data_IF_968389190659
#
_entry.id   IF_968389190659
#
_cell.length_a   1.000
_cell.length_b   1.000
_cell.length_c   1.000
_cell.angle_alpha   90.00
_cell.angle_beta   90.00
_cell.angle_gamma   90.00
#
_symmetry.space_group_name_H-M   'P 1'
#
loop_
_entity.id
_entity.type
_entity.pdbx_description
1 polymer ?
#
# COMPACT_ATOMS: atom_id res chain seq x y z
N UNK A 1 14.96 -15.31 29.68
CA UNK A 1 14.77 -16.11 28.68
C UNK A 1 13.77 -15.66 27.13
N UNK A 2 13.12 -15.20 27.02
CA UNK A 2 12.23 -14.86 25.70
C UNK A 2 12.63 -13.68 25.25
N UNK A 3 13.50 -13.09 25.67
CA UNK A 3 13.93 -11.85 24.83
C UNK A 3 15.95 -12.10 24.14
N UNK A 4 16.06 -13.19 24.74
CA UNK A 4 16.83 -13.74 23.97
C UNK A 4 16.87 -14.46 22.68
N UNK A 5 15.96 -15.18 22.90
CA UNK A 5 15.32 -15.69 21.74
C UNK A 5 14.77 -14.76 20.51
N UNK A 6 14.27 -13.85 20.78
CA UNK A 6 13.83 -12.77 19.73
C UNK A 6 14.82 -11.73 19.00
N UNK A 7 16.24 -11.82 19.68
CA UNK A 7 17.55 -11.23 19.02
C UNK A 7 18.14 -12.38 17.89
N UNK A 8 18.03 -13.42 18.48
CA UNK A 8 18.37 -14.67 17.17
C UNK A 8 18.14 -14.50 15.92
N UNK A 9 16.44 -13.70 15.69
CA UNK A 9 15.76 -14.01 14.22
C UNK A 9 15.99 -12.72 13.45
N UNK A 10 16.95 -12.33 14.09
CA UNK A 10 17.38 -10.78 13.13
C UNK A 10 18.30 -11.00 12.08
N UNK A 11 18.63 -11.59 10.73
CA UNK A 11 19.13 -11.59 9.96
C UNK A 11 20.55 -10.30 10.02
N UNK A 12 21.78 -10.50 9.97
CA UNK A 12 22.63 -9.92 9.77
C UNK A 12 22.90 -8.81 9.19
N UNK A 13 22.70 -7.40 9.41
CA UNK A 13 22.12 -6.75 8.72
C UNK A 13 22.92 -5.70 7.99
N UNK A 14 22.84 -5.88 6.50
CA UNK A 14 23.42 -5.40 5.15
C UNK A 14 22.64 -4.22 5.27
N UNK A 15 23.59 -3.15 5.97
CA UNK A 15 22.75 -1.81 5.91
C UNK A 15 22.66 -1.15 4.67
N UNK A 16 21.62 -1.83 3.33
CA UNK A 16 20.89 -0.91 2.64
C UNK A 16 20.04 -0.44 2.97
N UNK A 17 19.61 0.78 2.01
CA UNK A 17 17.95 1.24 2.25
C UNK A 17 16.86 0.81 1.75
N UNK A 18 16.83 -0.34 0.98
CA UNK A 18 16.22 -1.64 0.64
C UNK A 18 16.00 -2.69 1.96
N UNK A 19 16.56 -2.90 2.36
CA UNK A 19 16.62 -3.87 3.71
C UNK A 19 16.05 -3.38 4.91
N UNK A 20 16.04 -1.47 4.97
CA UNK A 20 15.15 -0.84 6.23
C UNK A 20 13.59 -0.65 5.43
N UNK A 21 13.38 -0.45 4.08
CA UNK A 21 12.15 -0.58 3.95
C UNK A 21 11.42 -1.87 4.33
N UNK A 22 12.54 -3.02 3.63
CA UNK A 22 11.39 -4.38 3.73
C UNK A 22 11.30 -4.64 5.23
N UNK A 23 12.18 -3.91 6.45
CA UNK A 23 12.06 -4.39 7.79
C UNK A 23 10.63 -3.45 7.92
N UNK A 24 10.51 -2.45 7.67
CA UNK A 24 9.10 -1.28 7.71
C UNK A 24 8.19 -2.02 7.35
N UNK A 25 7.88 -3.00 6.10
CA UNK A 25 7.08 -3.47 5.11
C UNK A 25 7.02 -4.51 5.92
N UNK A 26 7.81 -5.63 6.62
CA UNK A 26 7.36 -6.62 7.94
C UNK A 26 6.72 -6.17 8.87
N UNK A 27 7.18 -5.33 9.85
CA UNK A 27 6.88 -4.95 10.96
C UNK A 27 5.05 -4.14 10.74
N UNK A 28 4.99 -3.22 9.72
CA UNK A 28 3.68 -2.73 9.26
C UNK A 28 2.84 -3.24 8.60
N UNK A 29 2.99 -4.05 8.00
CA UNK A 29 2.21 -5.76 7.51
C UNK A 29 1.79 -6.42 8.53
N UNK A 30 2.87 -6.76 9.25
CA UNK A 30 2.52 -8.01 10.43
C UNK A 30 1.01 -7.18 11.42
N UNK A 31 1.60 -5.85 11.57
CA UNK A 31 0.72 -5.24 12.55
C UNK A 31 -0.64 -5.24 12.28
N UNK A 32 -0.75 -5.17 10.49
CA UNK A 32 -2.26 -5.11 10.19
C UNK A 32 -2.71 -6.56 9.94
N UNK A 33 -2.14 -7.59 9.50
CA UNK A 33 -2.52 -8.77 9.80
C UNK A 33 -3.07 -9.29 11.31
N UNK A 34 -2.13 -9.01 12.30
CA UNK A 34 -2.60 -8.96 13.84
C UNK A 34 -4.14 -8.17 13.90
N UNK A 35 -4.28 -6.87 13.74
CA UNK A 35 -5.29 -6.02 13.62
C UNK A 35 -6.22 -6.86 12.76
N UNK A 36 -6.24 -6.85 11.74
CA UNK A 36 -7.47 -8.20 11.31
C UNK A 36 -7.36 -9.48 11.83
N UNK A 37 -6.94 -10.17 11.97
CA UNK A 37 -7.13 -11.39 13.18
C UNK A 37 -7.53 -11.06 14.46
N UNK A 38 -7.62 -10.14 15.40
CA UNK A 38 -8.31 -10.01 16.70
C UNK A 38 -8.74 -8.86 16.58
N UNK A 39 -9.42 -8.28 15.64
CA UNK A 39 -10.81 -7.18 15.77
C UNK A 39 -11.40 -7.10 14.08
N UNK A 40 -11.09 -8.38 13.19
CA UNK A 40 -11.57 -7.99 11.84
C UNK A 40 -11.49 -7.48 11.05
N UNK A 41 -12.16 -6.94 9.80
CA UNK A 41 -12.25 -5.74 8.88
C UNK A 41 -11.69 -4.42 9.49
N UNK A 42 -12.47 -3.79 10.37
CA UNK A 42 -12.71 -2.72 11.47
C UNK A 42 -11.52 -2.83 11.61
N UNK A 43 -10.67 -3.65 12.59
CA UNK A 43 -9.31 -3.65 13.12
C UNK A 43 -8.27 -2.78 12.34
N UNK A 44 -8.17 -3.86 10.96
CA UNK A 44 -7.17 -3.55 10.23
C UNK A 44 -7.14 -1.76 9.33
N UNK A 45 -8.82 -1.73 9.17
CA UNK A 45 -8.98 -0.24 8.64
C UNK A 45 -8.67 0.82 9.37
N UNK A 46 -8.68 0.68 11.10
CA UNK A 46 -9.01 1.71 12.11
C UNK A 46 -6.94 1.89 11.83
N UNK A 47 -5.88 0.60 12.14
CA UNK A 47 -5.00 0.30 11.64
C UNK A 47 -4.22 0.91 10.43
N UNK A 48 -4.16 0.40 9.49
CA UNK A 48 -3.73 1.47 8.15
C UNK A 48 -3.58 2.66 8.02
N UNK A 49 -5.46 3.13 8.27
CA UNK A 49 -5.45 4.68 8.42
C UNK A 49 -5.10 5.41 9.19
N UNK A 50 -4.81 4.77 10.62
CA UNK A 50 -3.39 5.61 11.51
C UNK A 50 -2.32 5.35 11.04
N UNK A 51 -1.63 4.45 10.17
CA UNK A 51 -0.57 4.53 9.56
C UNK A 51 -0.16 5.57 8.66
N UNK A 52 -0.97 5.44 7.86
CA UNK A 52 -1.34 6.29 6.75
C UNK A 52 -1.18 7.73 7.25
N UNK A 53 -1.56 8.09 8.05
CA UNK A 53 -1.88 9.11 8.51
C UNK A 53 -0.56 9.93 9.27
N UNK A 54 -0.02 9.02 10.09
CA UNK A 54 1.27 9.58 10.94
C UNK A 54 2.86 8.60 10.54
N UNK A 55 2.59 7.86 9.99
CA UNK A 55 4.15 6.99 9.63
C UNK A 55 3.79 7.72 7.76
N UNK A 56 5.61 7.40 7.24
CA UNK A 56 5.74 7.07 6.08
C UNK A 56 6.12 5.67 5.56
N UNK A 57 4.41 5.32 5.29
CA UNK A 57 4.39 3.92 4.72
C UNK A 57 5.12 3.43 3.55
N UNK A 58 5.09 2.87 2.93
CA UNK A 58 5.76 1.84 1.91
C UNK A 58 5.13 1.97 0.70
N UNK A 59 5.53 1.76 -0.69
CA UNK A 59 4.69 0.60 -1.42
C UNK A 59 4.19 -0.45 -1.46
N UNK A 60 4.81 -1.22 -0.65
CA UNK A 60 4.95 -2.99 0.36
C UNK A 60 3.55 -3.01 1.02
N UNK A 61 3.53 -2.12 1.74
CA UNK A 61 2.69 -1.45 2.75
C UNK A 61 1.13 -1.25 2.00
N UNK A 62 0.99 -0.59 0.77
CA UNK A 62 -0.09 -0.19 0.49
C UNK A 62 -0.27 -1.33 -0.35
N UNK A 63 0.25 -1.97 -0.97
CA UNK A 63 0.16 -3.41 -1.79
C UNK A 63 -0.51 -4.40 -0.70
N UNK A 64 -0.47 -4.81 0.45
CA UNK A 64 -0.83 -5.17 1.60
C UNK A 64 -2.14 -5.07 1.94
N UNK A 65 -2.47 -3.48 1.70
CA UNK A 65 -3.57 -3.18 2.43
C UNK A 65 -4.94 -3.14 1.37
N UNK A 66 -4.19 -2.91 -0.13
CA UNK A 66 -5.04 -2.92 -0.96
C UNK A 66 -5.62 -4.63 -1.34
N UNK A 67 -4.71 -5.72 -0.97
CA UNK A 67 -5.14 -7.19 -1.17
C UNK A 67 -6.31 -7.32 -0.50
N UNK A 68 -5.94 -6.63 1.36
CA UNK A 68 -7.41 -7.05 1.71
C UNK A 68 -8.48 -6.74 1.54
N UNK A 69 -8.71 -5.12 1.36
CA UNK A 69 -9.63 -4.36 0.78
C UNK A 69 -9.95 -4.97 -0.24
N UNK A 70 -9.34 -5.88 -1.51
CA UNK A 70 -10.09 -6.14 -2.15
C UNK A 70 -10.84 -7.63 -2.03
N UNK A 71 -9.93 -8.31 -1.27
CA UNK A 71 -10.82 -9.29 -0.77
C UNK A 71 -12.42 -9.35 0.09
N UNK A 72 -12.42 -7.90 1.12
CA UNK A 72 -13.60 -7.67 1.25
C UNK A 72 -14.36 -7.25 0.22
N UNK A 73 -14.54 -6.72 -1.13
CA UNK A 73 -15.06 -6.32 -1.88
C UNK A 73 -15.25 -4.18 -1.84
N UNK A 74 -14.08 -4.18 -1.07
CA UNK A 74 -14.79 -2.31 -0.25
C UNK A 74 -14.45 -1.85 -1.33
N UNK A 75 -15.20 -1.11 -2.33
CA UNK A 75 -14.64 -0.27 -3.64
C UNK A 75 -14.59 1.06 -2.76
N UNK A 76 -14.56 1.67 -1.93
CA UNK A 76 -14.29 2.98 -1.33
C UNK A 76 -12.86 3.48 -0.19
N UNK A 77 -12.97 1.72 0.19
CA UNK A 77 -11.30 1.58 0.68
C UNK A 77 -10.17 1.97 -0.11
N UNK A 78 -10.52 0.58 -1.23
CA UNK A 78 -9.90 0.26 -2.21
C UNK A 78 -9.18 1.36 -3.01
N UNK A 79 -10.39 2.91 -3.05
CA UNK A 79 -9.84 3.94 -4.06
C UNK A 79 -9.01 4.80 -3.15
N UNK A 80 -9.60 5.02 -1.74
CA UNK A 80 -8.90 5.93 -0.59
C UNK A 80 -7.21 5.10 -0.86
N UNK A 81 -7.23 3.84 -0.58
CA UNK A 81 -5.83 3.51 -0.71
C UNK A 81 -4.88 4.15 -1.75
N UNK A 82 -5.52 3.86 -3.09
CA UNK A 82 -5.01 4.51 -4.26
C UNK A 82 -4.98 5.98 -4.39
N UNK A 83 -5.68 6.34 -4.12
CA UNK A 83 -5.53 7.58 -3.58
C UNK A 83 -4.36 8.12 -2.89
N UNK A 84 -4.37 7.70 -1.43
CA UNK A 84 -3.05 8.17 -0.83
C UNK A 84 -1.77 7.31 -1.52
N UNK A 85 -1.75 6.24 -1.65
CA UNK A 85 -0.43 5.57 -2.68
C UNK A 85 0.18 6.71 -3.60
N UNK A 86 -0.88 6.95 -4.47
CA UNK A 86 -0.18 8.02 -5.72
C UNK A 86 0.42 9.48 -5.10
N UNK A 87 0.50 9.42 -3.79
CA UNK A 87 1.22 10.38 -2.67
C UNK A 87 3.12 9.72 -2.70
N UNK A 88 3.15 8.53 -3.19
CA UNK A 88 4.67 8.53 -2.96
C UNK A 88 5.32 8.52 -4.09
N UNK A 89 6.31 9.30 -3.78
CA UNK A 89 7.20 9.56 -5.17
C UNK A 89 8.16 8.25 -5.24
N UNK A 90 8.15 6.89 -5.23
CA UNK A 90 8.53 5.87 -5.99
C UNK A 90 7.52 5.24 -6.28
N UNK A 91 7.35 4.13 -7.48
CA UNK A 91 6.55 3.66 -7.61
C UNK A 91 5.15 4.01 -8.29
N UNK A 92 5.64 5.86 -8.95
CA UNK A 92 4.50 6.21 -9.43
C UNK A 92 3.65 6.27 -10.15
N UNK A 93 4.31 5.43 -11.29
CA UNK A 93 4.12 4.68 -12.24
C UNK A 93 3.06 3.59 -12.35
N UNK A 94 3.87 2.77 -11.96
CA UNK A 94 3.20 1.72 -11.84
C UNK A 94 1.62 1.83 -10.60
N UNK A 95 1.81 2.47 -9.60
CA UNK A 95 -0.02 2.78 -8.38
C UNK A 95 -0.77 3.51 -9.76
N UNK A 96 -0.56 4.63 -10.58
CA UNK A 96 -1.42 5.33 -11.57
C UNK A 96 -1.88 3.71 -12.28
N UNK A 97 -0.98 3.27 -12.71
CA UNK A 97 -1.32 2.16 -14.22
C UNK A 97 -2.50 1.31 -13.18
N UNK A 98 -1.78 0.58 -11.55
CA UNK A 98 -2.76 -0.30 -11.27
C UNK A 98 -4.13 0.32 -10.65
N UNK A 99 -3.70 1.72 -10.55
CA UNK A 99 -5.35 2.31 -10.03
C UNK A 99 -6.48 3.05 -11.17
N UNK A 100 -5.65 3.20 -12.62
CA UNK A 100 -6.28 3.08 -14.18
C UNK A 100 -7.11 1.93 -14.00
N UNK A 101 -6.30 0.85 -14.36
CA UNK A 101 -6.88 -0.28 -14.56
C UNK A 101 -7.94 -0.90 -13.34
N UNK A 102 -7.59 -0.74 -12.46
CA UNK A 102 -8.78 -0.76 -11.42
C UNK A 102 -10.16 0.22 -11.44
N UNK A 103 -10.12 1.27 -11.92
CA UNK A 103 -11.09 2.10 -11.96
C UNK A 103 -11.95 1.73 -13.68
N UNK A 104 -11.46 1.19 -14.22
CA UNK A 104 -11.71 0.71 -15.56
C UNK A 104 -12.46 -0.70 -15.69
N UNK A 105 -12.29 -1.25 -14.32
CA UNK A 105 -12.24 -2.72 -14.20
C UNK A 105 -13.83 -2.94 -13.50
N UNK A 106 -14.21 -1.57 -12.69
CA UNK A 106 -15.31 -0.96 -11.95
C UNK A 106 -15.96 -0.03 -13.15
N UNK A 107 -15.90 0.00 -14.15
CA UNK A 107 -16.52 0.81 -14.93
C UNK A 107 -16.77 2.21 -14.66
N UNK A 108 -15.41 2.74 -14.19
CA UNK A 108 -15.32 4.14 -13.47
C UNK A 108 -14.97 5.36 -14.29
N UNK A 109 -14.96 4.78 -15.49
CA UNK A 109 -14.55 5.88 -16.95
C UNK A 109 -14.17 7.32 -16.74
N UNK A 110 -15.03 7.95 -16.48
CA UNK A 110 -14.39 9.46 -15.89
C UNK A 110 -13.78 9.50 -14.81
N UNK A 111 -14.06 9.10 -13.81
CA UNK A 111 -12.80 8.99 -12.55
C UNK A 111 -11.41 8.40 -13.45
N UNK A 112 -11.63 7.63 -13.94
CA UNK A 112 -10.15 6.53 -14.91
C UNK A 112 -9.26 8.21 -15.52
N UNK A 113 -10.29 8.51 -16.13
CA UNK A 113 -9.54 9.80 -17.08
C UNK A 113 -8.82 10.90 -16.43
N UNK A 114 -9.90 10.95 -15.43
CA UNK A 114 -8.85 11.82 -14.02
C UNK A 114 -8.03 11.91 -13.66
N UNK A 115 -8.16 10.41 -13.47
CA UNK A 115 -6.70 10.25 -12.88
C UNK A 115 -5.72 10.22 -13.65
N UNK A 116 -5.70 9.48 -15.18
CA UNK A 116 -4.63 9.50 -16.44
C UNK A 116 -4.35 10.80 -16.47
N UNK A 117 -5.15 11.60 -16.69
CA UNK A 117 -4.78 13.23 -16.76
C UNK A 117 -3.60 13.32 -15.70
N UNK A 118 -3.79 13.38 -14.88
CA UNK A 118 -2.88 13.42 -13.74
C UNK A 118 -1.60 12.76 -13.23
N UNK A 119 -1.59 11.55 -14.10
CA UNK A 119 -0.84 10.80 -13.92
C UNK A 119 0.38 11.16 -15.37
N UNK A 120 -0.16 12.00 -16.11
CA UNK A 120 0.37 12.49 -17.34
C UNK A 120 1.27 13.81 -17.01
N UNK A 121 0.77 14.40 -15.99
CA UNK A 121 1.23 15.48 -15.16
C UNK A 121 2.61 15.19 -14.52
N UNK A 122 2.08 14.23 -13.51
CA UNK A 122 3.06 13.73 -12.52
C UNK A 122 3.66 12.91 -12.68
N UNK A 123 4.38 12.00 -13.66
CA UNK A 123 5.21 11.12 -14.10
C UNK A 123 5.44 11.35 -15.08
N UNK A 124 6.81 11.55 -15.85
CA UNK A 124 7.18 11.91 -17.55
C UNK A 124 7.06 10.82 -17.88
N UNK A 125 6.93 10.88 -18.93
CA UNK A 125 6.31 9.98 -20.70
C UNK A 125 5.48 9.05 -20.00
N UNK A 126 4.53 9.32 -18.89
CA UNK A 126 3.52 7.87 -18.33
C UNK A 126 2.90 7.40 -20.02
N UNK A 127 3.02 5.79 -19.66
CA UNK A 127 2.18 5.39 -20.86
C UNK A 127 1.49 4.22 -19.83
N UNK A 128 0.01 3.64 -20.49
CA UNK A 128 -0.40 3.27 -19.83
C UNK A 128 -0.27 1.82 -20.95
N UNK A 129 0.04 1.02 -19.98
CA UNK A 129 0.04 -0.50 -21.19
C UNK A 129 -1.54 -1.37 -21.39
N UNK A 130 -1.89 -1.39 -22.49
CA UNK A 130 -3.19 -1.54 -23.37
C UNK A 130 -3.17 -3.13 -22.73
#
# INVERSE_FOLDING_TARGET
HAAEQVTMLLPSLSTGPDDRSQIKDLVLCSYIDWAKKAKGILGARIVYKKIIQNFYPTYGFYQKCLSIEKEENDSNSVEYLYEMATRLNNHKEEIYQMYISYLREQKKFKKADHVLWKASKEVPNFQLDN
#
